data_IF_270650991254
#
_entry.id   IF_270650991254
#
_cell.length_a   1.000
_cell.length_b   1.000
_cell.length_c   1.000
_cell.angle_alpha   90.00
_cell.angle_beta   90.00
_cell.angle_gamma   90.00
#
_symmetry.space_group_name_H-M   'P 1'
#
loop_
_entity.id
_entity.type
_entity.pdbx_description
1 polymer ?
#
# COMPACT_ATOMS: atom_id res chain seq x y z
N UNK A 1 4.77 -21.55 1.43
CA UNK A 1 5.09 -20.85 2.36
C UNK A 1 5.31 -19.12 2.43
N UNK A 2 4.55 -18.58 3.66
CA UNK A 2 4.37 -17.23 3.36
C UNK A 2 5.40 -16.53 3.44
N UNK A 3 5.51 -15.20 3.06
CA UNK A 3 6.65 -14.39 2.59
C UNK A 3 6.50 -13.28 3.32
N UNK A 4 7.35 -12.50 3.52
CA UNK A 4 7.28 -11.18 4.12
C UNK A 4 7.17 -10.26 3.13
N UNK A 5 6.07 -9.28 3.08
CA UNK A 5 5.96 -8.10 2.25
C UNK A 5 5.91 -6.72 3.13
N UNK A 6 7.36 -5.94 2.90
CA UNK A 6 7.10 -4.79 3.47
C UNK A 6 6.75 -3.67 2.52
N UNK A 7 5.76 -2.65 2.85
CA UNK A 7 4.98 -1.81 1.81
C UNK A 7 4.87 -0.47 2.21
N UNK A 8 5.19 0.30 1.37
CA UNK A 8 4.86 1.98 1.59
C UNK A 8 3.85 2.56 0.36
N UNK A 9 3.25 3.26 1.14
CA UNK A 9 2.78 4.29 -0.26
C UNK A 9 2.92 5.52 -0.50
N UNK A 10 3.03 5.88 -1.29
CA UNK A 10 2.95 7.59 -1.79
C UNK A 10 1.61 7.83 -2.70
N UNK A 11 0.77 8.71 -2.42
CA UNK A 11 -0.27 9.39 -3.04
C UNK A 11 -0.01 10.77 -3.50
N UNK A 12 -0.50 10.93 -4.97
CA UNK A 12 0.21 12.01 -5.30
C UNK A 12 -1.47 12.58 -6.30
N UNK A 13 -1.39 13.37 -6.78
CA UNK A 13 -2.70 14.20 -6.90
C UNK A 13 -3.27 13.17 -7.76
N UNK A 14 -2.79 12.72 -8.67
CA UNK A 14 -3.45 11.92 -9.86
C UNK A 14 -2.88 10.24 -9.96
N UNK A 15 -2.21 10.32 -9.22
CA UNK A 15 -1.66 8.49 -9.03
C UNK A 15 -1.39 8.15 -7.83
N UNK A 16 -1.45 7.02 -7.27
CA UNK A 16 -0.82 5.78 -6.25
C UNK A 16 0.00 5.32 -6.90
N UNK A 17 1.34 4.99 -5.74
CA UNK A 17 2.75 4.28 -6.06
C UNK A 17 2.44 3.85 -4.78
N UNK A 18 2.11 2.32 -5.06
CA UNK A 18 2.88 1.43 -4.20
C UNK A 18 4.30 0.58 -4.28
N UNK A 19 5.31 0.79 -3.35
CA UNK A 19 6.60 -0.06 -3.08
C UNK A 19 6.79 -1.06 -2.27
N UNK A 20 6.83 -1.88 -2.45
CA UNK A 20 6.99 -2.97 -1.90
C UNK A 20 8.51 -3.83 -1.70
N UNK A 21 9.15 -4.70 -1.28
CA UNK A 21 10.19 -5.47 -0.57
C UNK A 21 9.71 -6.62 -0.10
N UNK A 22 9.54 -7.74 -0.86
CA UNK A 22 9.04 -8.86 -0.87
C UNK A 22 10.32 -9.95 -0.21
N UNK A 23 10.14 -9.95 1.06
CA UNK A 23 11.70 -11.05 1.71
C UNK A 23 11.52 -12.69 1.22
N UNK A 24 12.09 -13.41 0.72
CA UNK A 24 12.00 -14.55 0.31
C UNK A 24 12.08 -15.41 1.23
N UNK A 25 11.93 -16.70 1.59
CA UNK A 25 12.57 -18.10 2.23
C UNK A 25 13.60 -18.07 2.43
N UNK A 26 14.70 -17.84 1.28
CA UNK A 26 16.08 -17.93 1.05
C UNK A 26 17.07 -16.72 1.31
N UNK A 27 16.43 -15.72 1.71
CA UNK A 27 17.32 -14.17 2.22
C UNK A 27 16.90 -13.51 1.07
N UNK A 28 16.48 -13.86 0.13
CA UNK A 28 16.76 -12.76 -0.93
C UNK A 28 15.39 -11.58 -1.14
N UNK A 29 15.45 -10.60 -1.37
CA UNK A 29 14.15 -9.19 -1.32
C UNK A 29 14.30 -8.88 -2.85
N UNK A 30 12.93 -8.44 -3.30
CA UNK A 30 12.26 -8.46 -4.61
C UNK A 30 12.03 -7.26 -4.51
N UNK A 31 12.39 -6.13 -4.92
CA UNK A 31 11.97 -4.83 -4.72
C UNK A 31 11.05 -4.26 -6.23
N UNK A 32 9.51 -4.20 -5.59
CA UNK A 32 9.00 -3.84 -6.92
C UNK A 32 8.28 -2.00 -6.58
N UNK A 33 7.80 -1.24 -7.98
CA UNK A 33 7.12 -0.02 -7.31
C UNK A 33 5.98 -0.40 -8.49
N UNK A 34 4.37 0.19 -7.87
CA UNK A 34 3.05 -0.13 -8.88
C UNK A 34 2.38 0.85 -8.77
N UNK A 35 2.17 1.67 -9.70
CA UNK A 35 1.25 3.04 -10.08
C UNK A 35 0.14 2.43 -10.04
N UNK A 36 -0.51 1.36 -10.75
CA UNK A 36 -1.58 1.18 -11.49
C UNK A 36 -3.07 0.47 -9.93
N UNK A 37 -3.73 1.01 -9.92
CA UNK A 37 -5.02 0.67 -8.73
C UNK A 37 -4.50 -1.00 -8.77
N UNK A 38 -5.19 -1.17 -10.12
CA UNK A 38 -6.11 -2.36 -10.37
C UNK A 38 -5.05 -3.53 -10.00
N UNK A 39 -3.35 -3.22 -10.67
CA UNK A 39 -2.19 -3.83 -10.43
C UNK A 39 -1.59 -4.13 -9.02
N UNK A 40 -1.67 -3.16 -8.40
CA UNK A 40 -2.20 -2.85 -6.71
C UNK A 40 -3.04 -3.65 -5.86
N UNK A 41 -4.22 -4.25 -6.45
CA UNK A 41 -5.09 -4.79 -5.98
C UNK A 41 -4.69 -6.06 -6.39
N UNK A 42 -4.45 -6.42 -7.85
CA UNK A 42 -4.49 -7.62 -8.13
C UNK A 42 -3.04 -8.32 -7.36
N UNK A 43 -2.07 -7.63 -7.22
CA UNK A 43 -0.66 -7.93 -6.18
C UNK A 43 -1.06 -8.41 -5.14
N UNK A 44 -1.95 -7.30 -4.33
CA UNK A 44 -2.48 -7.63 -2.75
C UNK A 44 -2.99 -9.23 -2.82
N UNK A 45 -3.97 -9.12 -3.85
CA UNK A 45 -4.65 -10.59 -3.95
C UNK A 45 -3.61 -11.76 -3.88
N UNK A 46 -2.56 -11.96 -5.26
CA UNK A 46 -2.37 -12.72 -5.02
C UNK A 46 -1.35 -13.23 -4.10
N UNK A 47 -0.69 -12.31 -3.33
CA UNK A 47 -0.40 -12.69 -1.82
C UNK A 47 -0.56 -12.24 -0.59
N UNK A 48 -2.21 -12.33 -0.37
CA UNK A 48 -3.02 -12.23 1.01
C UNK A 48 -3.08 -12.84 1.54
N UNK A 49 -2.07 -13.90 1.84
CA UNK A 49 -2.02 -14.70 2.67
C UNK A 49 -0.34 -15.05 2.41
N UNK A 50 0.38 -14.02 2.45
CA UNK A 50 2.05 -13.12 3.20
C UNK A 50 1.18 -12.17 4.10
N UNK A 51 2.97 -12.15 4.90
CA UNK A 51 2.58 -10.96 6.02
C UNK A 51 2.99 -9.59 5.88
N UNK A 52 2.08 -8.54 5.54
CA UNK A 52 2.46 -7.66 5.06
C UNK A 52 2.68 -6.78 6.01
N UNK A 53 3.70 -6.20 5.90
CA UNK A 53 4.37 -5.18 7.56
C UNK A 53 4.36 -3.91 6.54
N UNK A 54 3.45 -2.79 7.06
CA UNK A 54 3.94 -0.86 6.59
C UNK A 54 5.21 -0.82 7.15
N UNK A 55 5.65 0.10 6.42
CA UNK A 55 6.72 0.98 6.51
C UNK A 55 6.50 2.40 7.28
N UNK A 56 5.44 3.01 7.01
CA UNK A 56 4.45 4.32 7.75
C UNK A 56 3.77 3.85 9.39
N UNK A 57 3.92 2.42 9.39
CA UNK A 57 3.14 2.37 10.43
C UNK A 57 1.20 2.40 10.11
N UNK A 58 0.48 1.84 11.00
CA UNK A 58 -0.75 1.90 11.60
C UNK A 58 -1.39 2.96 10.40
N UNK A 59 -1.25 4.16 10.65
CA UNK A 59 -1.78 5.12 10.48
C UNK A 59 -2.04 5.87 9.28
N UNK A 60 -1.46 5.12 8.22
CA UNK A 60 -1.72 5.84 7.25
C UNK A 60 -1.70 4.11 5.77
N UNK A 61 -0.67 3.46 5.62
CA UNK A 61 -0.36 2.45 4.50
C UNK A 61 -1.67 1.41 4.39
N UNK A 62 -2.42 1.43 5.96
CA UNK A 62 -2.98 0.27 6.12
C UNK A 62 -4.34 1.21 5.45
N UNK A 63 -4.65 2.06 5.75
CA UNK A 63 -5.98 2.52 5.47
C UNK A 63 -6.16 2.86 3.45
N UNK A 64 -4.75 3.42 3.21
CA UNK A 64 -4.57 3.57 1.27
C UNK A 64 -5.06 2.22 0.82
N UNK A 65 -4.50 1.12 1.40
CA UNK A 65 -4.29 -0.28 0.83
C UNK A 65 -6.12 -0.93 1.15
N UNK A 66 -6.23 -0.43 2.32
CA UNK A 66 -7.81 -1.24 2.04
C UNK A 66 -9.20 -0.37 1.11
N UNK A 67 -8.56 0.81 1.06
CA UNK A 67 -9.56 1.94 0.74
C UNK A 67 -9.30 1.28 -1.27
N UNK A 68 -7.94 1.10 -1.71
CA UNK A 68 -7.81 0.76 -2.86
C UNK A 68 -8.39 -1.31 -3.21
N UNK A 69 -8.35 -2.10 -2.26
CA UNK A 69 -8.81 -2.99 -2.21
C UNK A 69 -10.31 -3.53 -2.23
N UNK A 70 -10.72 -2.32 -1.57
CA UNK A 70 -12.64 -2.18 -1.65
C UNK A 70 -12.75 -1.33 -3.02
N UNK A 71 -12.05 -0.86 -3.52
CA UNK A 71 -12.40 -0.40 -5.00
C UNK A 71 -12.42 1.10 -5.57
N UNK A 72 -11.77 1.64 -4.05
CA UNK A 72 -11.60 3.16 -4.60
C UNK A 72 -10.80 3.65 -5.55
N UNK A 73 -11.26 4.71 -6.67
CA UNK A 73 -10.31 5.23 -7.41
C UNK A 73 -9.65 6.25 -7.09
N UNK A 74 -8.60 6.77 -7.88
CA UNK A 74 -7.52 7.86 -7.34
C UNK A 74 -8.14 8.57 -6.79
N UNK A 75 -8.88 9.46 -7.29
CA UNK A 75 -9.45 10.39 -6.58
C UNK A 75 -9.74 10.21 -5.21
N UNK A 76 -10.52 9.24 -4.94
CA UNK A 76 -10.92 8.72 -3.49
C UNK A 76 -9.50 8.58 -2.74
N UNK A 77 -8.69 7.76 -3.00
CA UNK A 77 -7.96 7.43 -2.27
C UNK A 77 -6.83 8.70 -1.78
N UNK A 78 -6.45 10.12 -3.04
CA UNK A 78 -6.27 11.35 -2.86
C UNK A 78 -7.20 11.91 -1.48
N UNK A 79 -8.58 11.95 -1.72
CA UNK A 79 -9.19 12.62 -0.78
C UNK A 79 -8.66 11.57 0.60
N UNK A 80 -9.00 10.72 0.66
CA UNK A 80 -8.19 9.74 2.00
C UNK A 80 -7.11 9.77 2.80
N UNK A 81 -6.05 10.26 1.74
CA UNK A 81 -4.88 10.52 2.12
C UNK A 81 -4.82 11.61 2.14
N UNK A 82 -5.40 13.11 2.16
CA UNK A 82 -5.18 14.10 2.92
C UNK A 82 -5.84 14.33 3.65
N UNK A 83 -7.34 13.47 3.81
CA UNK A 83 -7.91 13.25 5.25
C UNK A 83 -7.04 12.99 6.53
N UNK A 84 -6.35 11.93 6.16
CA UNK A 84 -5.26 11.38 7.03
C UNK A 84 -4.44 12.17 7.53
N UNK A 85 -3.65 12.80 6.46
CA UNK A 85 -2.14 13.75 6.94
C UNK A 85 -2.76 14.79 7.40
N UNK A 86 -3.92 15.47 6.80
CA UNK A 86 -4.60 17.00 7.55
C UNK A 86 -5.12 17.08 9.04
N UNK A 87 -5.82 15.71 8.67
CA UNK A 87 -6.16 15.33 10.40
C UNK A 87 -5.28 15.66 11.58
N UNK A 88 -4.25 14.62 11.00
CA UNK A 88 -2.92 15.07 12.04
C UNK A 88 -2.80 15.85 12.71
N UNK A 89 -2.40 17.24 11.44
CA UNK A 89 -2.02 18.82 12.14
C UNK A 89 -2.85 19.27 13.08
N UNK A 90 -4.38 18.99 12.49
CA UNK A 90 -5.36 19.74 13.67
C UNK A 90 -5.75 19.45 15.12
N UNK A 91 -4.78 18.20 15.21
CA UNK A 91 -5.09 17.68 16.70
C UNK A 91 -4.13 17.98 17.76
#
# INVERSE_FOLDING_TARGET
MNKIIVYDFEVFSHDTLLGTITINEDGTADILQMWDLEKIKNFYKTHIDDFWISHNGEGYDNFILEAIVEGQNEEQVKRLSDKIIGGDRFR
#
